data_IF_165109508793
#
_entry.id   IF_165109508793
#
_cell.length_a   1.000
_cell.length_b   1.000
_cell.length_c   1.000
_cell.angle_alpha   90.00
_cell.angle_beta   90.00
_cell.angle_gamma   90.00
#
_symmetry.space_group_name_H-M   'P 1'
#
loop_
_entity.id
_entity.type
_entity.pdbx_description
1 polymer ?
#
# COMPACT_ATOMS: atom_id res chain seq x y z
N UNK A 1 -30.42 -0.94 -33.15
CA UNK A 1 -29.46 -1.57 -32.42
C UNK A 1 -28.26 -1.23 -32.10
N UNK A 2 -27.43 0.07 -32.27
CA UNK A 2 -26.29 0.52 -31.43
C UNK A 2 -25.94 0.55 -30.06
N UNK A 3 -27.54 1.13 -29.13
CA UNK A 3 -27.23 1.82 -28.31
C UNK A 3 -27.63 0.72 -26.94
N UNK A 4 -27.95 -0.60 -27.22
CA UNK A 4 -28.55 -1.60 -26.26
C UNK A 4 -27.23 -2.06 -25.45
N UNK A 5 -26.06 -2.23 -26.15
CA UNK A 5 -24.74 -2.78 -25.81
C UNK A 5 -24.17 -2.05 -24.79
N UNK A 6 -24.42 -0.38 -24.53
CA UNK A 6 -23.61 0.45 -24.04
C UNK A 6 -23.90 0.94 -23.17
N UNK A 7 -25.46 0.41 -22.44
CA UNK A 7 -25.84 0.77 -21.01
C UNK A 7 -25.58 -0.48 -19.80
N UNK A 8 -25.58 -1.66 -20.77
CA UNK A 8 -24.71 -2.71 -19.60
C UNK A 8 -23.08 -2.56 -19.69
N UNK A 9 -22.44 -2.33 -20.65
CA UNK A 9 -21.23 -2.11 -20.43
C UNK A 9 -20.79 -0.67 -19.57
N UNK A 10 -21.73 0.45 -19.67
CA UNK A 10 -21.45 1.14 -18.52
C UNK A 10 -21.98 0.88 -16.96
N UNK A 11 -22.43 0.49 -16.98
CA UNK A 11 -23.03 -0.31 -15.88
C UNK A 11 -22.32 -1.23 -14.98
N UNK A 12 -21.63 -1.82 -16.02
CA UNK A 12 -20.50 -2.79 -15.74
C UNK A 12 -18.93 -2.19 -15.44
N UNK A 13 -18.78 -1.26 -15.86
CA UNK A 13 -17.44 -0.14 -15.76
C UNK A 13 -17.89 0.81 -14.30
N UNK A 14 -18.82 0.61 -14.21
CA UNK A 14 -18.93 1.62 -12.63
C UNK A 14 -19.00 1.12 -11.71
N UNK A 15 -19.21 -0.18 -11.74
CA UNK A 15 -18.89 -1.36 -10.78
C UNK A 15 -17.43 -1.99 -10.63
N UNK A 16 -16.61 -1.57 -11.54
CA UNK A 16 -15.53 -1.88 -11.30
C UNK A 16 -14.75 -1.03 -10.85
N UNK A 17 -15.21 0.41 -10.84
CA UNK A 17 -14.49 1.85 -10.60
C UNK A 17 -14.84 1.95 -9.40
N UNK A 18 -15.67 1.63 -8.88
CA UNK A 18 -16.05 1.68 -7.54
C UNK A 18 -15.44 0.36 -6.46
N UNK A 19 -15.07 -0.05 -7.60
CA UNK A 19 -14.17 -1.56 -6.42
C UNK A 19 -12.83 -1.23 -6.17
N UNK A 20 -12.27 0.02 -6.84
CA UNK A 20 -10.61 0.85 -6.43
C UNK A 20 -10.61 1.86 -5.51
N UNK A 21 -10.33 0.73 -4.67
CA UNK A 21 -9.80 1.56 -2.62
C UNK A 21 -8.86 2.73 -3.03
N UNK A 22 -9.23 3.49 -2.63
CA UNK A 22 -7.56 5.03 -2.35
C UNK A 22 -6.63 3.98 -1.88
N UNK A 23 -5.45 3.96 -2.38
CA UNK A 23 -4.05 3.46 -1.70
C UNK A 23 -3.21 4.69 -1.26
N UNK A 24 -2.51 4.58 -0.17
CA UNK A 24 -1.57 5.44 0.03
C UNK A 24 -0.17 4.90 -0.33
N UNK A 25 0.57 5.53 -0.38
CA UNK A 25 1.94 5.01 -0.37
C UNK A 25 2.95 5.20 1.12
N UNK A 26 3.24 4.08 1.65
CA UNK A 26 3.49 3.73 2.89
C UNK A 26 5.22 3.50 2.51
N UNK A 27 5.98 3.49 3.56
CA UNK A 27 6.88 2.64 4.08
C UNK A 27 6.88 1.98 5.78
N UNK A 28 6.87 0.34 5.15
CA UNK A 28 6.17 -0.43 7.07
C UNK A 28 7.94 -0.85 7.11
N UNK A 29 8.28 -0.09 8.46
CA UNK A 29 9.31 -0.75 9.27
C UNK A 29 8.94 -1.70 10.48
N UNK A 30 9.39 -2.16 11.02
CA UNK A 30 9.59 -3.41 11.99
C UNK A 30 11.01 -2.98 12.72
N UNK A 31 11.13 -3.83 14.13
CA UNK A 31 11.95 -4.26 14.96
C UNK A 31 13.22 -4.75 14.12
N UNK A 32 14.42 -4.73 14.89
CA UNK A 32 15.38 -5.58 13.96
C UNK A 32 15.31 -7.02 14.09
N UNK A 33 15.12 -6.87 15.58
CA UNK A 33 14.97 -8.72 15.95
C UNK A 33 13.93 -9.67 15.24
N UNK A 34 13.14 -9.04 14.13
CA UNK A 34 11.66 -8.83 13.79
C UNK A 34 11.77 -10.19 12.67
N UNK A 35 11.64 -11.66 13.03
CA UNK A 35 11.63 -12.84 11.98
C UNK A 35 10.94 -12.55 10.42
N UNK A 36 11.87 -13.23 9.58
CA UNK A 36 11.28 -12.48 7.87
C UNK A 36 9.94 -13.02 7.93
N UNK A 37 9.19 -14.28 8.34
CA UNK A 37 7.77 -14.75 8.34
C UNK A 37 6.82 -13.58 9.06
N UNK A 38 7.71 -12.84 9.70
CA UNK A 38 6.05 -12.06 10.32
C UNK A 38 6.29 -10.74 9.17
N UNK A 39 6.98 -10.06 8.55
CA UNK A 39 7.39 -9.17 7.28
C UNK A 39 6.55 -10.09 6.11
N UNK A 40 6.71 -11.21 5.82
CA UNK A 40 6.88 -12.07 4.83
C UNK A 40 5.13 -12.17 4.73
N UNK A 41 4.71 -12.37 5.81
CA UNK A 41 2.96 -12.38 6.50
C UNK A 41 2.15 -11.40 6.01
N UNK A 42 2.70 -9.85 6.85
CA UNK A 42 2.33 -8.59 5.98
C UNK A 42 2.15 -8.05 4.96
N UNK A 43 3.12 -8.62 4.21
CA UNK A 43 3.27 -8.34 2.24
C UNK A 43 2.34 -9.43 1.77
N UNK A 44 1.93 -10.27 2.66
CA UNK A 44 1.21 -11.32 2.00
C UNK A 44 -0.54 -10.56 2.37
N UNK A 45 -0.85 -10.01 3.39
CA UNK A 45 -1.57 -9.33 3.60
C UNK A 45 -1.80 -8.46 2.71
N UNK A 46 -1.40 -7.21 2.46
CA UNK A 46 -1.24 -5.82 1.28
C UNK A 46 -1.43 -6.82 0.02
N UNK A 47 -0.87 -7.96 -0.51
CA UNK A 47 -0.93 -8.42 -1.65
C UNK A 47 -2.57 -9.14 -1.82
N UNK A 48 -2.83 -9.67 -0.76
CA UNK A 48 -4.18 -10.11 -0.72
C UNK A 48 -5.39 -9.27 -0.74
N UNK A 49 -5.06 -7.78 -0.14
CA UNK A 49 -5.78 -6.91 -0.01
C UNK A 49 -5.71 -5.55 -1.67
N UNK A 50 -5.09 -6.58 -2.73
CA UNK A 50 -4.68 -5.66 -3.56
C UNK A 50 -3.88 -4.67 -3.95
N UNK A 51 -2.67 -4.43 -2.70
CA UNK A 51 -1.81 -3.56 -2.79
C UNK A 51 -0.77 -4.16 -3.86
N UNK A 52 0.65 -3.30 -3.18
CA UNK A 52 1.67 -3.81 -4.20
C UNK A 52 2.54 -3.31 -3.21
N UNK A 53 3.83 -4.45 -3.63
CA UNK A 53 5.09 -4.18 -2.65
C UNK A 53 5.91 -3.11 -3.80
N UNK A 54 6.24 -2.15 -3.03
CA UNK A 54 6.90 -1.55 -4.34
C UNK A 54 8.32 -1.74 -4.37
N UNK A 55 9.05 -1.80 -2.69
CA UNK A 55 10.61 -2.31 -2.63
C UNK A 55 10.42 -2.79 -1.51
N UNK A 56 11.58 -3.91 -1.30
CA UNK A 56 12.06 -4.85 0.04
C UNK A 56 13.06 -3.91 0.56
N UNK A 57 13.29 -3.29 1.53
CA UNK A 57 14.63 -3.35 2.21
C UNK A 57 15.45 -4.12 2.77
N UNK A 58 16.67 -4.01 2.65
CA UNK A 58 18.16 -5.34 2.87
C UNK A 58 18.64 -4.64 4.01
N UNK A 59 18.54 -3.17 4.35
CA UNK A 59 18.92 -2.00 5.55
C UNK A 59 18.33 -2.29 6.59
N UNK A 60 17.08 -2.39 6.56
CA UNK A 60 16.64 -2.82 8.31
C UNK A 60 15.27 -3.85 7.99
N UNK A 61 14.31 -4.24 8.82
CA UNK A 61 13.52 -4.91 8.79
C UNK A 61 12.22 -4.17 8.01
N UNK A 62 11.78 -4.22 6.81
CA UNK A 62 10.82 -3.24 6.57
C UNK A 62 10.54 -3.45 4.67
N UNK A 63 9.45 -2.85 4.35
CA UNK A 63 9.25 -2.64 3.27
C UNK A 63 8.51 -1.70 2.59
N UNK A 64 8.35 -0.98 1.38
CA UNK A 64 7.65 0.30 0.99
C UNK A 64 6.26 -0.60 0.06
N UNK A 65 5.35 0.23 0.06
CA UNK A 65 4.16 -0.87 -0.22
C UNK A 65 2.73 0.46 -1.01
N UNK A 66 2.49 0.36 -1.90
CA UNK A 66 1.05 0.97 -2.28
C UNK A 66 0.03 0.24 -1.68
N UNK A 67 -0.74 0.64 -0.83
CA UNK A 67 -1.60 -0.47 -0.04
C UNK A 67 -3.50 0.32 0.12
N UNK A 68 -4.50 -0.33 0.28
CA UNK A 68 -5.23 0.39 1.07
C UNK A 68 -5.28 0.95 2.38
N UNK A 69 -6.03 1.56 3.21
CA UNK A 69 -5.52 1.82 4.86
C UNK A 69 -6.27 1.20 5.39
N UNK A 70 -7.80 0.14 5.10
CA UNK A 70 -8.02 -0.85 5.85
C UNK A 70 -6.78 -2.09 5.97
N UNK A 71 -5.79 -2.38 4.75
CA UNK A 71 -4.78 -3.22 4.70
C UNK A 71 -3.72 -2.77 5.59
N UNK A 72 -3.48 -2.00 5.08
CA UNK A 72 -2.68 -0.87 6.54
C UNK A 72 -2.96 -1.27 7.65
N UNK A 73 -4.10 -0.86 8.51
CA UNK A 73 -4.56 -1.52 9.57
C UNK A 73 -5.02 -2.66 9.93
N UNK A 74 -5.09 -3.51 9.11
CA UNK A 74 -4.82 -5.37 9.25
C UNK A 74 -3.48 -5.34 9.36
N UNK A 75 -2.51 -4.98 9.09
CA UNK A 75 -0.94 -5.11 8.92
C UNK A 75 -1.00 -4.94 10.50
N UNK A 76 -1.37 -3.82 11.03
CA UNK A 76 -0.95 -3.17 12.05
C UNK A 76 -1.41 -3.35 13.22
N UNK A 77 -2.59 -4.08 13.04
CA UNK A 77 -3.04 -5.04 14.13
C UNK A 77 -3.03 -6.37 13.79
N UNK A 78 -2.01 -6.93 13.18
CA UNK A 78 -1.11 -8.13 13.37
C UNK A 78 -0.44 -8.17 14.26
N UNK A 79 0.38 -6.85 14.53
CA UNK A 79 1.45 -6.24 15.13
C UNK A 79 1.27 -6.69 16.87
N UNK A 80 1.95 -7.99 16.95
CA UNK A 80 1.73 -8.30 18.62
C UNK A 80 3.56 -8.13 19.22
N UNK A 81 4.04 -9.06 18.84
CA UNK A 81 5.53 -9.02 19.42
C UNK A 81 5.97 -7.80 18.93
N UNK A 82 5.94 -7.96 17.67
CA UNK A 82 6.69 -7.43 16.60
C UNK A 82 5.67 -5.79 15.91
N UNK A 83 5.81 -5.00 16.34
CA UNK A 83 4.56 -3.78 15.75
C UNK A 83 5.64 -3.28 15.01
N UNK A 84 4.69 -2.90 13.98
CA UNK A 84 4.83 -2.59 13.02
C UNK A 84 5.01 -0.58 12.56
N UNK A 85 5.59 -0.37 12.33
CA UNK A 85 5.33 1.18 12.57
C UNK A 85 5.45 1.23 10.86
N UNK A 86 4.45 2.63 10.63
CA UNK A 86 3.58 2.35 8.74
C UNK A 86 3.47 3.97 8.86
N UNK A 87 4.27 4.71 8.00
CA UNK A 87 5.54 6.23 7.36
C UNK A 87 4.28 6.34 6.23
N UNK A 88 4.04 7.61 6.03
CA UNK A 88 3.70 7.56 4.08
C UNK A 88 4.92 7.92 3.62
N UNK A 89 4.76 7.57 2.51
CA UNK A 89 6.08 8.26 1.73
C UNK A 89 5.42 9.27 1.29
N UNK A 90 6.86 10.17 1.63
CA UNK A 90 6.64 11.53 1.07
C UNK A 90 8.06 12.20 0.36
N UNK A 91 8.30 12.80 -0.55
CA UNK A 91 8.94 13.27 -1.86
C UNK A 91 9.56 14.68 -0.93
N UNK A 92 11.13 14.20 -1.16
CA UNK A 92 11.81 15.04 -0.76
C UNK A 92 12.37 16.40 -2.00
N UNK A 93 12.49 17.48 -1.65
CA UNK A 93 13.14 18.48 -2.78
C UNK A 93 14.61 19.25 -1.81
N UNK A 94 15.33 19.38 -3.20
CA UNK A 94 16.33 20.03 -2.89
C UNK A 94 15.63 21.82 -3.31
N UNK A 95 15.69 22.68 -1.86
CA UNK A 95 15.54 23.59 -1.78
C UNK A 95 16.55 24.84 -3.09
N UNK A 96 16.97 24.54 -4.10
CA UNK A 96 17.58 26.05 -4.62
C UNK A 96 17.24 26.83 -4.72
N UNK A 97 18.25 27.44 -3.65
CA UNK A 97 18.33 28.75 -3.22
C UNK A 97 18.72 29.76 -4.11
N UNK A 98 17.58 29.99 -5.56
CA UNK A 98 17.69 31.32 -6.05
C UNK A 98 17.22 32.11 -5.56
N UNK A 99 17.69 33.89 -5.81
CA UNK A 99 17.33 34.57 -5.42
C UNK A 99 16.20 35.03 -5.98
N UNK A 100 14.89 35.25 -5.38
CA UNK A 100 14.00 36.44 -5.92
C UNK A 100 14.51 37.47 -6.32
#
# INVERSE_FOLDING_TARGET
MKLTLLAPLLTLLALAAAAAQPQRQVIVSYPDNTPNSVLEAAMDEIRAAGGIITHEYKIFKGFAAKASVKALETVQAMGSEYVALIEEDAVVSVNSGGAQ
#
